data_IF_375241672798
#
_entry.id   IF_375241672798
#
_cell.length_a   1.000
_cell.length_b   1.000
_cell.length_c   1.000
_cell.angle_alpha   90.00
_cell.angle_beta   90.00
_cell.angle_gamma   90.00
#
_symmetry.space_group_name_H-M   'P 1'
#
loop_
_entity.id
_entity.type
_entity.pdbx_description
1 polymer ?
#
# COMPACT_ATOMS: atom_id res chain seq x y z
N UNK A 1 -59.96 -7.86 -22.69
CA UNK A 1 -59.66 -6.58 -21.85
C UNK A 1 -58.20 -6.83 -21.13
N UNK A 2 -57.62 -5.69 -21.91
CA UNK A 2 -56.93 -4.33 -21.27
C UNK A 2 -55.96 -4.84 -20.11
N UNK A 3 -54.07 -4.77 -20.26
CA UNK A 3 -53.40 -4.09 -19.89
C UNK A 3 -53.00 -4.24 -18.41
N UNK A 4 -51.80 -4.49 -18.10
CA UNK A 4 -50.94 -3.60 -18.23
C UNK A 4 -49.66 -4.10 -18.18
N UNK A 5 -48.23 -3.47 -18.28
CA UNK A 5 -46.86 -4.19 -18.76
C UNK A 5 -46.61 -3.27 -17.76
N UNK A 6 -46.03 -3.94 -16.81
CA UNK A 6 -45.18 -3.18 -15.72
C UNK A 6 -43.67 -3.82 -15.71
N UNK A 7 -42.49 -2.95 -16.70
CA UNK A 7 -41.57 -3.21 -16.74
C UNK A 7 -40.83 -2.54 -15.46
N UNK A 8 -40.56 -3.00 -13.67
CA UNK A 8 -39.75 -2.89 -13.20
C UNK A 8 -38.50 -2.85 -13.16
N UNK A 9 -37.76 -1.30 -13.70
CA UNK A 9 -36.19 -1.26 -13.91
C UNK A 9 -36.20 -0.97 -12.37
N UNK A 10 -35.52 -2.08 -11.87
CA UNK A 10 -34.69 -2.11 -10.65
C UNK A 10 -33.34 -1.48 -11.40
N UNK A 11 -32.66 -0.70 -10.97
CA UNK A 11 -31.69 0.52 -10.86
C UNK A 11 -31.18 -0.39 -9.75
N UNK A 12 -30.07 -1.48 -10.01
CA UNK A 12 -29.44 -2.00 -8.80
C UNK A 12 -28.08 -1.17 -8.78
N UNK A 13 -28.03 0.06 -7.81
CA UNK A 13 -27.25 0.67 -7.59
C UNK A 13 -25.70 0.06 -7.17
N UNK A 14 -24.86 -0.58 -7.57
CA UNK A 14 -23.58 -1.38 -7.66
C UNK A 14 -23.15 0.05 -7.10
N UNK A 15 -22.90 -0.29 -5.65
CA UNK A 15 -21.87 0.47 -5.25
C UNK A 15 -20.69 0.29 -5.48
N UNK A 16 -19.91 0.77 -6.68
CA UNK A 16 -18.72 0.36 -7.39
C UNK A 16 -17.71 1.62 -5.99
N UNK A 17 -17.27 0.38 -5.21
CA UNK A 17 -16.14 1.00 -4.34
C UNK A 17 -15.04 1.29 -5.44
N UNK A 18 -14.55 2.55 -5.30
CA UNK A 18 -13.31 2.73 -6.93
C UNK A 18 -12.14 2.41 -6.02
N UNK A 19 -11.49 0.83 -6.65
CA UNK A 19 -10.02 0.49 -6.23
C UNK A 19 -8.99 1.59 -6.24
N UNK A 20 -8.61 1.82 -5.22
CA UNK A 20 -7.53 2.65 -5.34
C UNK A 20 -5.39 1.85 -5.10
N UNK A 21 -6.00 0.56 -5.65
CA UNK A 21 -4.33 -0.03 -5.73
C UNK A 21 -4.57 -0.14 -7.38
N UNK A 22 -3.47 -0.75 -7.99
CA UNK A 22 -3.89 -0.90 -9.60
C UNK A 22 -2.68 -2.03 -9.49
N UNK A 23 -3.04 -3.46 -10.24
CA UNK A 23 -2.14 -4.46 -11.00
C UNK A 23 -1.11 -4.00 -12.20
N UNK A 24 -0.58 -4.57 -12.06
CA UNK A 24 0.69 -4.89 -13.23
C UNK A 24 0.30 -5.71 -14.48
N UNK A 25 -0.33 -5.49 -15.33
CA UNK A 25 -1.22 -6.51 -16.17
C UNK A 25 -0.12 -6.46 -17.60
N UNK A 26 1.43 -7.02 -17.14
CA UNK A 26 2.29 -7.53 -18.02
C UNK A 26 2.65 -6.66 -18.85
N UNK A 27 2.59 -5.19 -18.38
CA UNK A 27 3.52 -3.90 -18.73
C UNK A 27 4.89 -3.98 -17.92
N UNK A 28 6.15 -3.28 -18.59
CA UNK A 28 7.18 -2.81 -18.24
C UNK A 28 6.47 -1.79 -17.08
N UNK A 29 7.59 -1.93 -15.82
CA UNK A 29 7.45 -0.74 -15.33
C UNK A 29 8.09 0.81 -15.98
N UNK A 30 7.29 1.61 -15.60
CA UNK A 30 8.14 3.13 -16.25
C UNK A 30 8.72 3.35 -15.90
N UNK A 31 9.88 4.08 -16.57
CA UNK A 31 10.96 5.06 -16.12
C UNK A 31 10.70 5.89 -14.78
N UNK A 32 11.54 6.07 -13.76
CA UNK A 32 11.18 6.67 -12.67
C UNK A 32 12.34 6.77 -11.75
N UNK A 33 12.59 7.95 -11.11
CA UNK A 33 13.60 8.03 -9.57
C UNK A 33 13.13 8.15 -8.50
N UNK A 34 14.47 7.98 -7.25
CA UNK A 34 13.85 7.54 -5.80
C UNK A 34 13.51 8.96 -5.62
N UNK A 35 14.01 9.61 -6.22
CA UNK A 35 13.12 11.63 -6.17
C UNK A 35 12.23 11.72 -6.40
N UNK A 36 11.28 10.94 -7.38
CA UNK A 36 9.44 11.01 -7.56
C UNK A 36 8.71 10.51 -6.52
N UNK A 37 9.53 9.85 -5.69
CA UNK A 37 8.76 9.59 -4.05
C UNK A 37 9.32 9.97 -2.74
N UNK A 38 10.12 11.07 -3.26
CA UNK A 38 10.76 11.92 -1.72
C UNK A 38 9.49 12.06 -0.60
N UNK A 39 8.42 12.32 -1.25
CA UNK A 39 7.59 12.60 -0.65
C UNK A 39 6.94 12.11 0.76
N UNK A 40 7.13 10.86 0.53
CA UNK A 40 6.67 9.92 1.00
C UNK A 40 7.46 9.74 2.94
N UNK A 41 8.56 10.68 2.42
CA UNK A 41 9.42 10.58 4.01
C UNK A 41 8.74 11.07 5.28
N UNK A 42 8.69 10.77 5.76
CA UNK A 42 8.32 11.32 7.19
C UNK A 42 7.61 10.06 8.20
N UNK A 43 7.51 10.34 9.48
CA UNK A 43 7.09 9.72 10.77
C UNK A 43 5.54 9.82 10.77
N UNK A 44 5.01 8.46 10.93
CA UNK A 44 3.69 8.43 10.30
C UNK A 44 2.90 7.51 11.28
N UNK A 45 1.98 7.74 11.65
CA UNK A 45 0.94 7.18 12.80
C UNK A 45 -0.59 7.06 12.67
N UNK A 46 -1.43 5.68 12.41
CA UNK A 46 -2.21 5.89 12.55
C UNK A 46 -2.99 4.28 13.07
N UNK A 47 -4.42 4.01 13.13
CA UNK A 47 -5.37 3.22 13.08
C UNK A 47 -5.65 2.01 12.37
N UNK A 48 -5.28 0.51 11.92
CA UNK A 48 -5.63 -0.09 11.55
C UNK A 48 -5.21 -2.03 12.03
N UNK A 49 -6.30 -2.32 11.84
CA UNK A 49 -5.65 -4.05 11.57
C UNK A 49 -5.84 -4.27 13.27
N UNK A 50 -7.22 -3.38 14.38
CA UNK A 50 -7.28 -3.84 15.19
C UNK A 50 -6.44 -2.89 16.34
N UNK A 51 -5.46 -2.17 15.92
CA UNK A 51 -4.46 -1.58 16.81
C UNK A 51 -3.80 -0.17 16.18
N UNK A 52 -2.89 0.50 16.30
CA UNK A 52 -1.46 1.11 16.27
C UNK A 52 -1.03 0.91 15.50
N UNK A 53 -0.97 1.58 13.98
CA UNK A 53 0.13 1.15 13.02
C UNK A 53 1.19 2.65 12.93
N UNK A 54 1.96 2.04 13.23
CA UNK A 54 3.47 3.34 12.83
C UNK A 54 4.58 2.84 11.26
N UNK A 55 4.43 4.17 10.68
CA UNK A 55 5.20 3.58 9.95
C UNK A 55 6.40 4.60 9.51
N UNK A 56 7.51 4.80 9.29
CA UNK A 56 8.88 5.17 8.71
C UNK A 56 9.20 5.14 7.16
N UNK A 57 9.30 6.60 7.16
CA UNK A 57 10.40 6.32 5.66
C UNK A 57 11.50 7.60 5.53
N UNK A 58 12.84 6.78 5.62
CA UNK A 58 13.63 7.80 5.21
C UNK A 58 13.81 8.86 4.14
N UNK A 59 14.45 9.95 3.99
CA UNK A 59 14.82 10.49 3.09
C UNK A 59 15.40 9.77 1.60
N UNK A 60 15.31 10.07 0.55
CA UNK A 60 16.24 9.32 -0.68
C UNK A 60 18.10 9.24 -0.15
N UNK A 61 18.46 8.53 -0.06
CA UNK A 61 20.38 8.20 0.18
C UNK A 61 20.59 6.81 -1.13
N UNK A 62 21.46 7.28 -1.48
CA UNK A 62 22.13 5.98 -2.15
C UNK A 62 20.95 5.52 -3.52
N UNK A 63 20.25 5.95 -4.11
CA UNK A 63 18.98 5.55 -4.89
C UNK A 63 18.08 4.94 -4.34
N UNK A 64 17.83 4.57 -2.62
CA UNK A 64 17.27 4.17 -1.95
C UNK A 64 16.13 4.97 -1.17
N UNK A 65 15.24 4.48 -0.62
CA UNK A 65 14.63 4.79 1.09
C UNK A 65 14.16 3.74 1.61
N UNK A 66 14.52 3.76 2.81
CA UNK A 66 14.02 2.89 4.37
C UNK A 66 13.35 3.22 4.49
N UNK A 67 12.41 2.22 4.72
CA UNK A 67 11.06 2.14 5.38
C UNK A 67 11.10 0.90 6.80
N UNK A 68 10.34 1.38 7.61
CA UNK A 68 10.17 0.44 8.89
C UNK A 68 8.29 0.77 9.24
N UNK A 69 7.76 -0.57 9.51
CA UNK A 69 6.04 -0.67 9.77
C UNK A 69 6.35 -1.63 11.25
N UNK A 70 5.45 -1.15 11.72
CA UNK A 70 4.87 -1.22 13.15
C UNK A 70 3.27 -1.77 13.81
N UNK A 71 3.25 -2.75 13.96
CA UNK A 71 1.72 -3.18 14.52
C UNK A 71 1.63 -3.25 15.74
N UNK A 72 1.04 -2.75 16.95
CA UNK A 72 1.05 -2.36 17.76
C UNK A 72 -0.50 -2.59 18.45
N UNK A 73 -1.21 -3.99 19.61
CA UNK A 73 -2.35 -4.06 19.65
C UNK A 73 -1.85 -4.73 21.17
N UNK A 74 -3.28 -3.57 22.15
CA UNK A 74 -3.20 -4.05 23.02
C UNK A 74 -2.19 -4.01 24.09
N UNK A 75 -0.98 -3.06 23.62
CA UNK A 75 0.21 -2.42 23.52
C UNK A 75 1.15 -3.48 24.00
N UNK A 76 1.12 -4.49 23.16
CA UNK A 76 1.81 -5.55 22.45
C UNK A 76 1.83 -5.55 21.14
N UNK A 77 3.34 -5.42 20.59
CA UNK A 77 3.81 -5.67 19.14
C UNK A 77 3.31 -6.82 19.00
N UNK A 78 2.62 -6.63 17.68
CA UNK A 78 2.20 -8.06 17.04
C UNK A 78 3.33 -8.32 15.30
N UNK A 79 3.77 -7.35 14.81
CA UNK A 79 4.94 -7.79 14.07
C UNK A 79 5.39 -6.41 13.42
N UNK A 80 6.68 -6.51 12.86
CA UNK A 80 7.39 -5.50 12.05
C UNK A 80 7.58 -5.83 10.39
N UNK A 81 7.33 -4.53 10.02
CA UNK A 81 8.28 -4.77 8.18
C UNK A 81 9.42 -3.84 8.07
N UNK A 82 10.41 -4.64 7.74
CA UNK A 82 11.58 -3.53 6.88
C UNK A 82 10.95 -3.71 5.36
N UNK A 83 11.30 -1.91 4.76
CA UNK A 83 10.70 -1.81 3.46
C UNK A 83 11.92 -1.14 3.05
N UNK A 84 11.77 -1.01 1.60
CA UNK A 84 13.07 -0.47 0.61
C UNK A 84 12.52 0.36 -0.22
N UNK A 85 12.40 1.27 -0.89
CA UNK A 85 12.09 1.92 -2.24
C UNK A 85 13.16 2.24 -3.00
N UNK A 86 13.80 1.03 -4.20
CA UNK A 86 15.03 1.34 -4.62
C UNK A 86 14.68 1.55 -6.07
N UNK A 87 15.52 2.24 -6.87
CA UNK A 87 16.01 2.54 -8.36
C UNK A 87 16.54 1.35 -8.99
N UNK A 88 15.85 0.50 -9.60
CA UNK A 88 16.19 -1.22 -10.52
C UNK A 88 15.61 -0.62 -11.70
N UNK A 89 16.63 -1.17 -12.68
CA UNK A 89 16.03 -0.83 -14.16
C UNK A 89 15.72 0.31 -14.93
N UNK A 90 16.14 1.38 -13.95
CA UNK A 90 15.82 2.52 -14.46
C UNK A 90 14.25 2.94 -13.89
N UNK A 91 13.28 1.80 -12.42
CA UNK A 91 12.11 2.45 -12.25
C UNK A 91 12.30 1.83 -11.34
N UNK A 92 11.39 2.46 -10.45
CA UNK A 92 11.41 1.84 -8.62
C UNK A 92 11.09 0.48 -8.53
N UNK A 93 11.08 -0.40 -7.47
CA UNK A 93 10.74 -1.22 -6.61
C UNK A 93 10.35 -1.01 -5.71
N UNK A 94 9.55 -1.60 -5.12
CA UNK A 94 9.58 -1.90 -3.42
C UNK A 94 9.25 -3.12 -2.81
N UNK A 95 10.14 -3.43 -1.93
CA UNK A 95 10.04 -4.68 -0.95
C UNK A 95 10.27 -4.15 0.00
N UNK A 96 9.28 -5.42 0.57
CA UNK A 96 8.85 -5.60 2.48
C UNK A 96 8.86 -6.96 2.91
N UNK A 97 9.74 -6.86 3.95
CA UNK A 97 10.08 -8.28 4.74
C UNK A 97 9.28 -8.14 6.02
N UNK A 98 8.71 -9.07 6.42
CA UNK A 98 7.76 -9.36 7.38
C UNK A 98 8.42 -9.93 8.85
N UNK A 99 8.65 -9.74 10.04
CA UNK A 99 9.48 -10.00 11.25
C UNK A 99 8.17 -10.01 12.19
N UNK A 100 7.87 -11.06 12.91
CA UNK A 100 7.68 -10.91 14.06
C UNK A 100 8.52 -10.16 15.21
N UNK A 101 7.55 -10.02 16.42
CA UNK A 101 8.27 -9.11 17.83
C UNK A 101 9.77 -9.20 18.16
N UNK A 102 10.12 -10.78 17.89
CA UNK A 102 11.06 -11.18 18.09
C UNK A 102 12.39 -11.53 16.66
N UNK A 103 12.51 -10.70 15.95
CA UNK A 103 12.84 -10.66 14.56
C UNK A 103 12.73 -12.02 13.88
N UNK A 104 11.97 -12.80 13.76
CA UNK A 104 11.80 -14.05 12.80
C UNK A 104 10.89 -13.28 11.30
N UNK A 105 11.92 -13.45 10.72
CA UNK A 105 10.90 -13.17 9.11
C UNK A 105 9.93 -14.40 8.98
N UNK A 106 9.10 -13.81 8.49
CA UNK A 106 8.02 -14.67 7.36
C UNK A 106 8.56 -15.33 6.39
N UNK A 107 9.22 -14.79 5.62
CA UNK A 107 10.03 -15.26 4.09
C UNK A 107 10.80 -15.78 4.46
N UNK A 108 10.94 -16.55 3.57
CA UNK A 108 12.49 -17.11 3.14
C UNK A 108 13.79 -16.60 3.46
N UNK A 109 14.58 -16.94 3.85
CA UNK A 109 15.65 -16.02 3.99
C UNK A 109 16.29 -14.81 2.88
N UNK A 110 16.33 -15.53 2.11
CA UNK A 110 16.76 -14.38 0.53
C UNK A 110 15.37 -13.89 -0.25
N UNK A 111 14.68 -14.36 0.43
CA UNK A 111 12.77 -13.35 -0.68
C UNK A 111 12.73 -12.60 0.06
N UNK A 112 11.87 -11.40 -0.32
CA UNK A 112 10.96 -10.45 0.28
C UNK A 112 10.13 -10.53 -0.99
N UNK A 113 8.76 -9.50 -0.30
CA UNK A 113 7.70 -9.57 -1.37
C UNK A 113 7.99 -8.35 -2.10
N UNK A 114 8.08 -8.39 -3.35
CA UNK A 114 8.56 -7.17 -4.38
C UNK A 114 7.05 -6.62 -5.09
N UNK A 115 7.25 -5.28 -4.96
CA UNK A 115 5.82 -4.64 -6.03
C UNK A 115 6.31 -3.73 -6.85
N UNK A 116 6.55 -3.87 -7.82
CA UNK A 116 7.28 -3.19 -9.20
C UNK A 116 6.14 -1.80 -9.17
N UNK A 117 6.89 -1.22 -9.64
CA UNK A 117 6.26 0.34 -10.16
C UNK A 117 5.29 0.09 -11.19
N UNK A 118 3.93 0.88 -10.99
CA UNK A 118 3.35 0.70 -11.87
C UNK A 118 2.67 1.91 -12.58
N UNK A 119 2.66 3.24 -11.80
CA UNK A 119 2.65 4.46 -12.54
C UNK A 119 2.41 5.17 -11.19
N UNK A 120 3.34 6.80 -11.56
CA UNK A 120 3.54 7.93 -10.48
C UNK A 120 1.99 8.91 -11.34
N UNK A 121 1.47 9.78 -10.31
CA UNK A 121 0.69 10.58 -10.29
C UNK A 121 1.28 11.56 -9.59
N UNK A 122 0.79 13.12 -9.42
CA UNK A 122 0.80 14.19 -8.51
C UNK A 122 1.12 13.86 -7.28
N UNK A 123 0.23 13.33 -6.72
CA UNK A 123 0.13 12.72 -5.58
C UNK A 123 0.06 11.56 -5.05
N UNK A 124 0.18 10.54 -5.87
CA UNK A 124 0.12 9.11 -5.77
C UNK A 124 1.35 8.57 -6.55
N UNK A 125 1.31 7.13 -5.64
CA UNK A 125 2.14 6.04 -6.46
C UNK A 125 1.98 5.25 -6.31
N UNK A 126 1.69 4.26 -7.37
CA UNK A 126 1.09 2.91 -7.64
C UNK A 126 2.16 1.97 -7.92
N UNK A 127 2.34 1.04 -6.58
CA UNK A 127 3.37 -0.06 -7.22
C UNK A 127 2.38 -1.46 -7.38
N UNK A 128 2.70 -2.41 -7.82
CA UNK A 128 1.75 -3.29 -7.96
C UNK A 128 0.78 -4.00 -7.07
N UNK A 129 -0.04 -3.49 -6.83
CA UNK A 129 -1.51 -4.22 -5.81
C UNK A 129 -0.92 -2.95 -4.43
N UNK A 130 -0.41 -2.21 -4.66
CA UNK A 130 0.26 -1.24 -3.36
C UNK A 130 -0.07 0.03 -4.03
N UNK A 131 -0.49 1.27 -3.68
CA UNK A 131 -0.24 2.65 -3.68
C UNK A 131 -0.61 3.11 -1.98
N UNK A 132 0.93 4.40 -2.33
CA UNK A 132 0.64 5.65 -1.60
C UNK A 132 0.07 6.58 -2.37
N UNK A 133 -0.42 7.45 -1.24
CA UNK A 133 -1.45 8.81 -1.88
C UNK A 133 -0.96 10.03 -0.67
N UNK A 134 -0.58 11.24 -0.97
CA UNK A 134 -0.36 12.26 -0.27
C UNK A 134 -1.66 13.23 -0.45
N UNK A 135 -1.97 13.42 0.93
CA UNK A 135 -3.30 14.01 0.76
C UNK A 135 -3.27 15.20 1.27
N UNK A 136 -2.02 15.37 2.03
CA UNK A 136 -1.60 16.68 2.45
C UNK A 136 -0.15 16.59 3.60
N UNK A 137 0.93 17.48 3.65
CA UNK A 137 1.86 17.85 4.46
C UNK A 137 1.59 16.95 5.67
N UNK A 138 1.03 16.36 6.51
CA UNK A 138 0.65 15.73 7.77
C UNK A 138 -0.49 14.74 7.45
N UNK A 139 -0.40 13.84 6.34
CA UNK A 139 -1.31 13.32 5.84
C UNK A 139 -1.08 12.37 4.82
N UNK A 140 -1.31 11.08 5.03
CA UNK A 140 -0.58 9.45 4.16
C UNK A 140 -1.91 8.75 4.11
N UNK A 141 -2.37 8.27 3.12
CA UNK A 141 -3.20 7.22 2.68
C UNK A 141 -2.01 6.08 2.02
N UNK A 142 -2.12 4.84 2.45
CA UNK A 142 -1.63 3.37 2.02
C UNK A 142 -2.34 2.90 2.04
N UNK A 143 -2.68 2.23 0.51
CA UNK A 143 -3.75 1.21 0.26
C UNK A 143 -2.85 -0.26 -0.50
N UNK A 144 -3.29 -1.58 0.19
CA UNK A 144 -2.61 -2.28 0.10
C UNK A 144 -3.65 -4.00 -0.54
N UNK A 145 -3.36 -4.80 -1.34
CA UNK A 145 -4.57 -5.93 -1.38
C UNK A 145 -4.08 -7.11 -0.49
N UNK A 146 -4.73 -7.35 0.48
CA UNK A 146 -4.36 -8.33 1.10
C UNK A 146 -4.86 -9.79 0.01
N UNK A 147 -4.04 -10.96 -0.15
CA UNK A 147 -4.24 -12.19 -0.31
C UNK A 147 -4.78 -13.32 0.77
N UNK A 148 -6.16 -13.78 0.44
CA UNK A 148 -6.47 -14.41 1.72
C UNK A 148 -6.45 -16.29 0.90
N UNK A 149 -6.45 -16.98 1.87
CA UNK A 149 -6.59 -18.37 1.19
C UNK A 149 -7.09 -18.92 0.11
N UNK A 150 -8.50 -18.17 0.28
CA UNK A 150 -9.77 -18.05 -0.88
C UNK A 150 -9.82 -17.79 -2.02
N UNK A 151 -8.55 -17.36 -2.50
CA UNK A 151 -8.15 -16.34 -3.06
C UNK A 151 -8.78 -14.72 -3.45
N UNK A 152 -9.55 -14.79 -2.42
CA UNK A 152 -9.93 -13.69 -2.10
C UNK A 152 -9.30 -12.31 -1.90
N UNK A 153 -9.40 -11.22 -2.76
CA UNK A 153 -8.78 -10.17 -2.47
C UNK A 153 -9.22 -8.88 -2.37
N UNK A 154 -8.87 -8.40 -1.10
CA UNK A 154 -8.62 -7.44 -0.36
C UNK A 154 -8.10 -6.08 -0.55
N UNK A 155 -9.01 -5.36 -0.82
CA UNK A 155 -8.02 -3.65 -0.29
C UNK A 155 -8.33 -3.38 1.00
N UNK A 156 -7.00 -3.26 1.33
CA UNK A 156 -6.98 -2.46 2.98
C UNK A 156 -6.75 -1.18 2.57
N UNK A 157 -6.95 -0.13 3.36
CA UNK A 157 -6.78 0.98 3.84
C UNK A 157 -6.32 1.64 5.31
N UNK A 158 -5.11 1.97 5.15
CA UNK A 158 -4.28 2.80 6.03
C UNK A 158 -4.08 3.92 5.92
N UNK A 159 -4.97 4.82 7.14
CA UNK A 159 -4.93 6.27 7.16
C UNK A 159 -4.18 6.91 8.29
N UNK A 160 -2.61 7.35 7.61
CA UNK A 160 -1.79 8.11 8.77
C UNK A 160 -1.81 9.58 8.85
N UNK A 161 -1.07 10.26 9.73
CA UNK A 161 -1.18 11.45 10.26
C UNK A 161 0.64 11.58 10.80
N UNK A 162 0.78 12.51 10.49
CA UNK A 162 2.13 12.84 10.63
C UNK A 162 2.36 12.44 12.60
N UNK A 163 3.52 11.42 13.03
CA UNK A 163 3.65 11.31 14.25
C UNK A 163 4.42 12.39 14.65
N UNK A 164 4.12 13.44 15.90
CA UNK A 164 4.93 14.25 16.93
C UNK A 164 6.06 13.88 17.59
#
# INVERSE_FOLDING_TARGET
MKNFLASLLFLVSTILLSQNTVKLEGKDSPDAGIEDVAWITGHWQGEALGGITEEVWTAPLGKSMMGSFKLVVDEVVQFYELCTITEENRSLLLRIKHFDKDLKGWEEKNESIEFPLVKIEKNKVYFDGLTFEKLNEDALNIYVIFKYEDKKEVEMKFNYKSAK
#
